data_IF_757591905462
#
_entry.id   IF_757591905462
#
_cell.length_a   1.000
_cell.length_b   1.000
_cell.length_c   1.000
_cell.angle_alpha   90.00
_cell.angle_beta   90.00
_cell.angle_gamma   90.00
#
_symmetry.space_group_name_H-M   'P 1'
#
loop_
_entity.id
_entity.type
_entity.pdbx_description
1 polymer ?
#
# COMPACT_ATOMS: atom_id res chain seq x y z
N UNK A 1 -13.90 -14.22 5.49
CA UNK A 1 -13.21 -13.02 6.36
C UNK A 1 -11.79 -13.82 6.97
N UNK A 2 -11.08 -13.58 5.97
CA UNK A 2 -9.35 -14.16 6.37
C UNK A 2 -8.84 -13.42 7.24
N UNK A 3 -7.99 -14.29 8.19
CA UNK A 3 -7.40 -13.64 9.36
C UNK A 3 -6.37 -12.93 8.99
N UNK A 4 -6.46 -11.73 9.89
CA UNK A 4 -5.81 -10.72 10.05
C UNK A 4 -4.39 -11.04 10.56
N UNK A 5 -3.11 -10.71 10.20
CA UNK A 5 -1.96 -10.56 10.37
C UNK A 5 -1.92 -10.17 11.23
N UNK A 6 -1.08 -11.44 12.69
CA UNK A 6 -0.30 -10.37 13.85
C UNK A 6 0.30 -9.91 13.55
N UNK A 7 0.63 -8.32 14.49
CA UNK A 7 1.71 -7.39 14.32
C UNK A 7 1.96 -7.34 15.69
N UNK A 8 3.54 -7.12 15.81
CA UNK A 8 3.92 -6.84 17.00
C UNK A 8 4.99 -5.42 17.10
N UNK A 9 4.81 -4.79 17.56
CA UNK A 9 5.25 -3.04 16.93
C UNK A 9 4.98 -2.02 17.87
N UNK A 10 5.92 -1.28 18.01
CA UNK A 10 5.84 0.03 18.82
C UNK A 10 5.27 1.07 17.91
N UNK A 11 3.85 1.10 18.48
CA UNK A 11 2.48 1.89 17.81
C UNK A 11 2.90 3.61 18.61
N UNK A 12 3.86 3.70 19.40
CA UNK A 12 4.30 5.20 19.82
C UNK A 12 4.58 5.75 18.22
N UNK A 13 5.62 5.12 17.44
CA UNK A 13 6.48 5.16 16.33
C UNK A 13 6.01 4.82 14.56
N UNK A 14 5.03 4.16 14.71
CA UNK A 14 4.20 2.97 13.62
C UNK A 14 2.53 3.54 13.46
N UNK A 15 2.09 3.47 12.88
CA UNK A 15 0.96 3.56 12.82
C UNK A 15 0.02 2.03 13.17
N UNK A 16 -0.78 2.56 13.89
CA UNK A 16 -1.30 0.88 14.19
C UNK A 16 -2.87 0.50 13.51
N UNK A 17 -2.93 -0.47 13.00
CA UNK A 17 -4.29 -0.98 12.32
C UNK A 17 -5.33 -0.53 12.61
N UNK A 18 -5.77 0.29 11.75
CA UNK A 18 -7.30 0.71 11.92
C UNK A 18 -7.99 0.23 10.70
N UNK A 19 -9.33 1.11 10.87
CA UNK A 19 -11.11 0.79 10.32
C UNK A 19 -10.50 1.00 8.90
N UNK A 20 -9.23 1.68 8.17
CA UNK A 20 -8.96 2.17 6.47
C UNK A 20 -7.95 0.84 6.62
N UNK A 21 -7.15 0.28 7.57
CA UNK A 21 -6.60 -0.84 7.03
C UNK A 21 -7.54 -1.86 6.74
N UNK A 22 -8.13 -2.04 7.66
CA UNK A 22 -9.12 -3.35 7.45
C UNK A 22 -10.26 -3.16 6.40
N UNK A 23 -10.64 -2.15 6.35
CA UNK A 23 -11.19 -1.91 4.85
C UNK A 23 -10.44 -2.81 3.53
N UNK A 24 -9.20 -1.80 3.45
CA UNK A 24 -7.85 -2.31 2.47
C UNK A 24 -8.00 -4.17 2.73
N UNK A 25 -7.55 -4.59 3.40
CA UNK A 25 -7.53 -5.68 3.60
C UNK A 25 -8.93 -6.32 3.19
N UNK A 26 -10.26 -6.44 3.80
CA UNK A 26 -11.65 -6.69 2.74
C UNK A 26 -11.66 -6.64 1.58
N UNK A 27 -10.64 -5.54 0.98
CA UNK A 27 -10.99 -5.49 -0.36
C UNK A 27 -10.37 -6.32 -1.23
N UNK A 28 -9.08 -6.52 -0.68
CA UNK A 28 -7.88 -7.78 -1.37
C UNK A 28 -8.67 -8.85 -0.92
N UNK A 29 -9.04 -9.19 -0.12
CA UNK A 29 -10.30 -10.63 0.37
C UNK A 29 -11.16 -10.58 -1.17
N UNK A 30 -11.92 -10.16 -1.41
CA UNK A 30 -12.92 -9.51 -2.04
C UNK A 30 -12.02 -10.08 -3.70
N UNK A 31 -11.16 -9.25 -3.52
CA UNK A 31 -10.42 -8.86 -5.31
C UNK A 31 -9.04 -10.80 -5.44
N UNK A 32 -9.02 -11.67 -4.46
CA UNK A 32 -8.06 -12.57 -4.24
C UNK A 32 -8.50 -13.55 -5.25
N UNK A 33 -9.30 -13.62 -6.03
CA UNK A 33 -9.80 -14.66 -7.30
C UNK A 33 -9.03 -13.74 -8.42
N UNK A 34 -9.80 -12.70 -7.88
CA UNK A 34 -9.28 -11.62 -9.86
C UNK A 34 -7.72 -11.45 -10.01
N UNK A 35 -6.86 -10.92 -8.34
CA UNK A 35 -5.81 -11.33 -8.45
C UNK A 35 -4.98 -12.34 -9.15
N UNK A 36 -5.07 -13.44 -7.98
CA UNK A 36 -4.62 -14.60 -8.85
C UNK A 36 -4.94 -14.94 -10.21
N UNK A 37 -5.56 -14.74 -10.48
CA UNK A 37 -6.14 -15.11 -11.97
C UNK A 37 -4.61 -14.02 -12.85
N UNK A 38 -5.04 -12.66 -12.40
CA UNK A 38 -4.32 -11.43 -13.49
C UNK A 38 -2.60 -12.15 -13.50
N UNK A 39 -2.40 -12.14 -12.22
CA UNK A 39 -0.90 -12.18 -11.58
C UNK A 39 -0.15 -13.38 -11.85
N UNK A 40 -0.85 -15.00 -11.04
CA UNK A 40 -0.42 -16.12 -12.13
C UNK A 40 -0.63 -17.27 -12.94
N UNK A 41 -1.14 -16.36 -14.02
CA UNK A 41 -1.68 -16.71 -15.04
C UNK A 41 -0.25 -17.22 -15.65
N UNK A 42 0.12 -18.63 -15.94
CA UNK A 42 1.02 -18.79 -17.03
C UNK A 42 1.00 -18.79 -17.87
N UNK A 43 0.15 -18.54 -18.61
CA UNK A 43 0.10 -18.41 -20.38
C UNK A 43 0.64 -16.93 -20.89
N UNK A 44 0.49 -16.55 -19.30
CA UNK A 44 0.76 -14.64 -19.38
C UNK A 44 1.69 -14.15 -19.04
N UNK A 45 2.61 -14.71 -18.53
CA UNK A 45 3.66 -14.68 -17.77
C UNK A 45 5.31 -15.19 -17.61
N UNK A 46 6.14 -14.88 -17.25
CA UNK A 46 7.01 -16.10 -17.23
C UNK A 46 8.05 -15.44 -16.38
N UNK A 47 7.57 -14.43 -15.59
CA UNK A 47 7.94 -13.75 -14.45
C UNK A 47 7.70 -13.92 -13.07
N UNK A 48 7.98 -14.14 -12.06
CA UNK A 48 7.03 -13.38 -10.39
C UNK A 48 6.99 -12.56 -10.48
N UNK A 49 5.68 -12.43 -10.16
CA UNK A 49 4.99 -10.90 -10.12
C UNK A 49 5.56 -9.91 -8.63
N UNK A 50 5.76 -8.81 -9.08
CA UNK A 50 5.98 -7.83 -8.15
C UNK A 50 4.75 -7.10 -7.64
N UNK A 51 4.66 -7.76 -6.29
CA UNK A 51 3.78 -7.21 -5.28
C UNK A 51 4.40 -5.95 -4.59
N UNK A 52 3.99 -4.59 -4.89
CA UNK A 52 4.50 -3.51 -4.25
C UNK A 52 3.21 -3.01 -3.09
N UNK A 53 3.85 -2.45 -1.81
CA UNK A 53 3.34 -1.65 -0.58
C UNK A 53 4.02 -0.29 -0.79
N UNK A 54 3.31 0.98 -0.76
CA UNK A 54 3.79 2.06 -0.41
C UNK A 54 3.38 2.62 0.94
N UNK A 55 4.32 2.98 2.36
CA UNK A 55 3.71 3.42 3.53
C UNK A 55 3.05 1.99 4.16
N UNK A 56 4.30 1.10 4.30
CA UNK A 56 4.10 -0.32 4.54
C UNK A 56 3.24 -0.28 6.53
N UNK A 57 4.10 0.93 7.29
CA UNK A 57 4.04 1.08 8.34
C UNK A 57 3.95 -0.46 9.49
N UNK A 58 3.34 -0.97 9.69
CA UNK A 58 3.22 -2.12 10.46
C UNK A 58 3.45 -3.79 9.71
N UNK A 59 3.18 -3.68 8.09
CA UNK A 59 3.48 -4.25 7.59
C UNK A 59 2.42 -5.73 7.01
N UNK A 60 1.02 -5.01 7.83
CA UNK A 60 0.22 -5.96 8.05
C UNK A 60 -0.48 -6.11 6.70
N UNK A 61 -0.13 -5.06 5.66
CA UNK A 61 -1.15 -5.62 4.64
C UNK A 61 -0.56 -6.20 3.33
N UNK A 62 1.04 -6.47 3.56
CA UNK A 62 2.19 -7.35 2.71
C UNK A 62 1.77 -8.63 3.23
N UNK A 63 1.93 -8.63 4.82
CA UNK A 63 1.70 -10.06 5.70
C UNK A 63 0.21 -10.56 5.45
N UNK A 64 -0.80 -9.80 4.97
CA UNK A 64 -2.24 -10.74 4.56
C UNK A 64 -2.03 -11.26 3.08
N UNK A 65 -1.36 -10.51 2.12
CA UNK A 65 -1.47 -10.43 0.98
C UNK A 65 -0.59 -11.76 0.59
N UNK A 66 0.94 -12.03 1.10
CA UNK A 66 1.27 -13.45 1.33
C UNK A 66 1.00 -14.81 2.20
N UNK A 67 0.19 -14.19 3.12
CA UNK A 67 -0.36 -15.31 3.59
C UNK A 67 -1.90 -15.69 3.36
N UNK A 68 -2.91 -15.12 3.05
CA UNK A 68 -4.28 -15.39 2.92
C UNK A 68 -4.44 -14.74 1.14
N UNK A 69 -3.95 -14.51 0.78
CA UNK A 69 -4.17 -14.22 -0.53
C UNK A 69 -3.80 -14.74 -1.68
N UNK A 70 -2.17 -15.12 -1.59
CA UNK A 70 -1.28 -15.61 -2.45
C UNK A 70 -0.64 -16.95 -1.50
N UNK A 71 -1.23 -17.63 -0.92
CA UNK A 71 -0.58 -18.84 0.01
C UNK A 71 -0.37 -19.63 -0.97
N UNK A 72 0.80 -19.85 -0.94
CA UNK A 72 1.84 -21.25 -2.09
C UNK A 72 1.66 -20.25 -3.17
N UNK A 73 1.70 -19.41 -3.54
CA UNK A 73 2.44 -18.18 -4.80
C UNK A 73 3.24 -17.66 -4.49
N UNK A 74 4.73 -18.49 -5.88
CA UNK A 74 5.85 -17.16 -5.94
C UNK A 74 5.83 -16.60 -6.40
N UNK A 75 5.76 -14.96 -5.52
CA UNK A 75 5.98 -13.55 -5.60
C UNK A 75 6.87 -13.22 -4.90
N UNK A 76 7.32 -11.66 -5.55
CA UNK A 76 8.68 -10.84 -5.00
C UNK A 76 7.82 -9.50 -4.01
N UNK A 77 7.90 -9.53 -3.51
CA UNK A 77 7.13 -8.64 -2.25
C UNK A 77 8.12 -7.53 -2.08
N UNK A 78 8.18 -6.22 -2.06
CA UNK A 78 8.90 -4.93 -2.01
C UNK A 78 7.77 -4.05 -1.18
N UNK A 79 8.02 -3.77 0.03
CA UNK A 79 7.47 -2.75 1.23
C UNK A 79 8.29 -1.45 0.76
N UNK A 80 8.05 -0.56 1.27
CA UNK A 80 8.61 1.14 1.17
C UNK A 80 8.03 2.01 2.18
N UNK A 81 8.88 2.81 3.13
CA UNK A 81 8.53 3.37 3.99
C UNK A 81 9.28 4.77 4.12
N UNK A 82 9.18 5.87 4.62
CA UNK A 82 10.07 6.88 5.14
C UNK A 82 10.66 6.40 6.45
N UNK A 83 9.61 6.25 7.32
CA UNK A 83 9.73 5.62 8.38
C UNK A 83 10.79 3.96 8.61
N UNK A 84 12.24 4.38 8.99
CA UNK A 84 12.97 3.15 8.88
C UNK A 84 12.50 2.05 10.05
N UNK A 85 11.61 2.46 11.33
CA UNK A 85 11.21 1.76 12.10
C UNK A 85 9.83 0.97 11.32
N UNK A 86 9.74 1.53 10.65
CA UNK A 86 8.33 0.57 9.87
C UNK A 86 8.88 -0.41 8.80
N UNK A 87 9.97 0.09 7.85
CA UNK A 87 10.39 -0.62 7.10
C UNK A 87 10.87 -2.04 7.62
N UNK A 88 11.58 -2.08 9.04
CA UNK A 88 12.18 -3.09 10.09
C UNK A 88 11.00 -3.95 10.43
N UNK A 89 10.10 -3.27 10.81
CA UNK A 89 8.88 -3.61 11.48
C UNK A 89 8.01 -4.88 10.48
N UNK A 90 8.20 -4.10 9.31
CA UNK A 90 7.30 -4.75 7.90
C UNK A 90 7.73 -6.35 7.49
N UNK A 91 9.07 -6.12 7.99
CA UNK A 91 9.80 -7.62 7.38
C UNK A 91 9.24 -8.62 9.00
N UNK A 92 9.62 -7.84 10.24
CA UNK A 92 9.55 -8.64 11.28
C UNK A 92 7.59 -9.61 11.10
N UNK A 93 6.98 -8.70 10.90
CA UNK A 93 5.50 -8.85 10.73
C UNK A 93 5.26 -9.82 9.29
N UNK A 94 6.19 -9.91 8.38
CA UNK A 94 6.13 -11.10 7.36
C UNK A 94 6.50 -12.12 8.04
N UNK A 95 7.63 -12.41 8.46
CA UNK A 95 8.31 -13.44 9.06
C UNK A 95 7.59 -14.16 10.22
N UNK A 96 7.12 -13.12 11.44
CA UNK A 96 6.27 -13.73 12.08
C UNK A 96 4.90 -15.02 11.64
N UNK A 97 4.32 -14.19 10.66
CA UNK A 97 2.89 -14.73 9.74
C UNK A 97 3.64 -15.67 8.92
N UNK A 98 4.02 -16.19 8.32
CA UNK A 98 4.66 -17.12 7.50
C UNK A 98 5.28 -18.10 8.21
N UNK A 99 6.09 -17.84 9.60
CA UNK A 99 6.08 -18.88 10.73
C UNK A 99 5.33 -19.62 10.82
N UNK A 100 3.97 -19.15 11.51
CA UNK A 100 2.84 -19.48 11.98
C UNK A 100 1.99 -20.03 10.97
N UNK A 101 2.05 -20.11 9.64
CA UNK A 101 1.14 -20.33 8.72
C UNK A 101 1.88 -21.43 8.00
N UNK A 102 3.09 -21.93 8.41
CA UNK A 102 3.78 -22.90 7.92
C UNK A 102 4.38 -22.65 6.66
N UNK A 103 4.04 -21.79 5.62
CA UNK A 103 4.59 -20.88 4.39
C UNK A 103 6.09 -21.07 4.52
N UNK A 104 6.15 -21.99 3.63
CA UNK A 104 8.13 -22.17 2.82
C UNK A 104 8.19 -20.41 3.09
N UNK A 105 9.85 -20.49 3.58
CA UNK A 105 10.02 -18.80 2.82
C UNK A 105 10.88 -18.97 1.76
N UNK A 106 11.28 -20.27 0.96
CA UNK A 106 11.58 -20.49 -0.28
C UNK A 106 10.60 -19.59 -1.32
N UNK A 107 9.18 -19.66 -0.36
CA UNK A 107 7.84 -19.58 -1.77
C UNK A 107 7.71 -18.01 -1.94
N UNK A 108 8.55 -16.80 -0.73
CA UNK A 108 8.25 -15.46 -0.32
C UNK A 108 9.29 -15.38 -0.08
N UNK A 109 9.63 -14.17 -1.31
CA UNK A 109 10.90 -13.33 -1.41
C UNK A 109 10.51 -11.63 -0.84
N UNK A 110 10.67 -11.36 0.30
CA UNK A 110 9.90 -9.89 0.60
C UNK A 110 11.73 -9.07 1.61
N UNK A 111 11.35 -7.83 0.87
CA UNK A 111 12.47 -6.86 1.53
C UNK A 111 11.26 -5.26 1.45
N UNK A 112 12.55 -4.61 2.19
CA UNK A 112 11.97 -3.31 2.77
C UNK A 112 12.59 -2.24 2.87
N UNK A 113 12.30 -1.10 1.76
CA UNK A 113 13.57 -0.10 1.26
C UNK A 113 12.69 1.38 1.96
N UNK A 114 13.41 1.76 2.70
CA UNK A 114 13.41 3.20 3.19
C UNK A 114 13.86 4.23 2.18
N UNK A 115 12.64 4.53 1.48
CA UNK A 115 12.01 5.11 0.36
C UNK A 115 11.10 6.55 0.00
N UNK A 116 11.06 7.24 -0.48
CA UNK A 116 9.52 7.79 -1.20
C UNK A 116 9.00 7.05 -1.96
N UNK A 117 7.48 6.87 -2.08
CA UNK A 117 6.70 6.15 -3.11
C UNK A 117 7.45 5.20 -3.70
N UNK A 118 7.58 5.36 -5.14
CA UNK A 118 8.46 4.27 -6.16
C UNK A 118 9.65 4.63 -6.16
N UNK A 119 10.35 5.64 -5.14
CA UNK A 119 11.80 5.73 -5.77
C UNK A 119 12.80 4.68 -6.17
N UNK A 120 12.34 3.49 -5.23
CA UNK A 120 13.73 2.67 -5.35
C UNK A 120 13.18 1.30 -6.71
N UNK A 121 12.59 2.00 -7.83
CA UNK A 121 11.61 0.18 -8.84
C UNK A 121 11.93 1.42 -9.85
N UNK A 122 12.56 0.37 -10.81
CA UNK A 122 12.10 0.65 -12.21
C UNK A 122 11.02 1.09 -13.24
N UNK A 123 10.63 2.14 -13.83
CA UNK A 123 9.51 2.19 -14.24
C UNK A 123 8.82 0.44 -14.81
N UNK A 124 7.61 0.62 -15.16
CA UNK A 124 6.83 -0.74 -15.64
C UNK A 124 7.06 -1.63 -15.07
N UNK A 125 7.08 -1.65 -13.93
CA UNK A 125 7.54 -2.97 -13.06
C UNK A 125 6.79 -3.67 -12.08
N UNK A 126 5.78 -3.13 -11.72
CA UNK A 126 4.68 -3.16 -10.47
C UNK A 126 3.82 -3.55 -10.84
N UNK A 127 3.53 -4.83 -10.23
CA UNK A 127 2.10 -5.89 -10.81
C UNK A 127 1.21 -6.26 -10.02
N UNK A 128 1.45 -5.26 -8.51
CA UNK A 128 0.18 -5.11 -7.72
C UNK A 128 0.97 -3.87 -7.14
N UNK A 129 0.00 -3.13 -6.82
CA UNK A 129 0.78 -1.79 -5.66
C UNK A 129 -0.53 -1.62 -4.88
N UNK A 130 -0.26 -1.58 -4.06
CA UNK A 130 -1.15 -1.31 -2.34
C UNK A 130 -0.49 0.30 -1.49
N UNK A 131 -1.12 0.90 -1.42
CA UNK A 131 -1.24 2.05 -0.80
C UNK A 131 -2.68 2.36 0.11
N UNK A 132 -2.30 2.26 1.28
CA UNK A 132 -2.96 3.45 2.22
C UNK A 132 -2.30 4.43 2.68
N UNK A 133 -2.71 5.32 1.48
CA UNK A 133 -1.32 6.99 1.69
C UNK A 133 -1.79 7.82 3.35
N UNK A 134 -0.83 8.65 3.46
CA UNK A 134 -1.49 9.54 4.38
C UNK A 134 -2.52 10.65 3.92
N UNK A 135 -4.01 10.23 4.27
CA UNK A 135 -4.96 10.72 3.62
C UNK A 135 -5.50 12.31 4.21
N UNK A 136 -5.16 12.39 5.65
CA UNK A 136 -5.82 13.15 6.64
C UNK A 136 -5.43 14.85 6.10
N UNK A 137 -6.22 15.68 6.11
CA UNK A 137 -6.10 17.06 5.65
C UNK A 137 -5.61 17.83 7.19
N UNK A 138 -4.46 18.46 6.88
CA UNK A 138 -4.01 18.95 7.38
C UNK A 138 -3.27 20.26 7.47
N UNK A 139 -4.16 21.21 8.12
CA UNK A 139 -3.64 22.82 7.56
C UNK A 139 -2.39 23.23 7.63
N UNK A 140 -1.11 22.43 8.16
CA UNK A 140 0.07 22.24 7.84
C UNK A 140 0.15 21.63 6.72
N UNK A 141 0.49 22.95 5.36
CA UNK A 141 1.09 22.49 4.15
C UNK A 141 2.34 21.52 3.70
N UNK A 142 3.50 21.78 5.18
CA UNK A 142 4.19 21.39 4.79
C UNK A 142 4.51 19.97 5.30
N UNK A 143 4.71 19.06 3.87
CA UNK A 143 4.79 17.85 4.51
C UNK A 143 6.05 17.75 5.03
N UNK A 144 6.75 16.48 6.33
CA UNK A 144 7.93 16.87 6.76
C UNK A 144 8.47 16.25 5.71
N UNK A 145 9.80 16.39 5.87
CA UNK A 145 10.99 16.24 4.70
C UNK A 145 11.99 14.93 5.56
N UNK A 146 12.18 14.13 5.37
CA UNK A 146 13.33 13.45 6.20
C UNK A 146 15.06 14.15 5.89
N UNK A 147 14.73 14.92 5.06
CA UNK A 147 16.27 15.89 5.18
C UNK A 147 16.29 17.25 5.49
N UNK A 148 15.27 17.67 6.21
CA UNK A 148 15.11 18.94 6.76
C UNK A 148 14.81 18.83 8.77
N UNK A 149 15.02 18.11 8.77
CA UNK A 149 14.72 17.54 11.10
C UNK A 149 15.45 16.94 11.01
N UNK A 150 17.02 17.09 11.89
CA UNK A 150 17.80 16.48 12.34
C UNK A 150 17.43 15.32 13.77
N UNK A 151 16.07 15.18 13.98
CA UNK A 151 15.80 14.78 14.98
C UNK A 151 14.37 14.21 15.06
N UNK A 152 13.65 13.66 14.05
CA UNK A 152 12.54 12.99 13.55
C UNK A 152 13.04 11.70 14.87
N UNK A 153 14.14 10.87 14.69
CA UNK A 153 14.53 9.51 15.58
C UNK A 153 14.11 9.45 17.25
N UNK A 154 14.09 11.06 17.30
CA UNK A 154 13.93 11.53 19.07
C UNK A 154 12.85 11.77 19.33
N UNK A 155 11.46 12.02 17.80
CA UNK A 155 10.27 12.15 18.53
C UNK A 155 9.60 10.98 17.57
N UNK A 156 8.83 10.18 18.66
CA UNK A 156 7.98 9.42 18.28
C UNK A 156 6.84 10.00 17.32
N UNK A 157 5.99 11.22 18.29
CA UNK A 157 4.94 11.38 17.43
C UNK A 157 4.93 12.19 15.75
N UNK A 158 6.50 12.40 15.51
CA UNK A 158 6.56 12.96 14.33
C UNK A 158 6.35 12.11 13.13
N UNK A 159 7.23 10.59 13.19
CA UNK A 159 6.22 9.38 12.86
C UNK A 159 5.04 9.15 12.30
N UNK A 160 4.00 9.39 13.17
CA UNK A 160 2.73 9.00 13.21
C UNK A 160 2.12 10.58 12.38
N UNK A 161 2.82 11.62 12.87
CA UNK A 161 2.25 12.79 12.13
C UNK A 161 2.33 12.36 10.69
N UNK A 162 3.93 12.07 10.12
CA UNK A 162 3.82 11.73 8.94
C UNK A 162 3.00 10.95 8.15
N UNK A 163 2.68 9.75 8.76
CA UNK A 163 1.88 8.50 8.19
C UNK A 163 0.27 9.25 8.12
N UNK A 164 -0.03 10.42 9.07
CA UNK A 164 -1.39 10.87 8.50
C UNK A 164 -1.60 11.90 7.75
N UNK A 165 -0.22 12.70 7.64
CA UNK A 165 -0.37 14.17 7.31
C UNK A 165 -0.34 14.44 5.41
N UNK A 166 -1.64 14.44 5.29
CA UNK A 166 -2.02 14.55 3.42
C UNK A 166 -1.84 15.79 3.21
N UNK A 167 -1.30 16.93 3.70
CA UNK A 167 -1.62 18.34 3.18
C UNK A 167 -3.10 18.88 3.24
N UNK A 168 -3.54 19.97 2.92
CA UNK A 168 -4.58 20.67 2.71
C UNK A 168 -5.60 19.73 2.43
N UNK A 169 -5.37 18.88 1.60
CA UNK A 169 -6.78 18.45 0.67
C UNK A 169 -6.58 16.93 0.84
N UNK A 170 -5.60 16.22 2.03
CA UNK A 170 -5.05 14.86 2.34
C UNK A 170 -4.70 13.92 1.06
N UNK A 171 -4.07 15.69 -0.28
CA UNK A 171 -3.58 14.30 -1.58
C UNK A 171 -2.29 14.78 -1.57
N UNK A 172 -1.68 15.04 -1.58
CA UNK A 172 -0.19 15.83 -1.66
C UNK A 172 0.63 14.96 -2.20
N UNK A 173 0.61 14.05 -1.41
CA UNK A 173 1.54 12.89 -1.36
C UNK A 173 0.54 12.01 -2.68
N UNK A 174 -0.53 11.26 -2.61
CA UNK A 174 -1.45 10.53 -3.62
C UNK A 174 -0.85 11.03 -4.88
N UNK A 175 -1.08 12.46 -4.82
CA UNK A 175 -1.12 12.97 -6.23
C UNK A 175 0.39 12.85 -7.05
N UNK A 176 1.24 12.72 -6.21
CA UNK A 176 2.54 12.36 -6.76
C UNK A 176 2.77 11.20 -7.06
N UNK A 177 1.94 10.20 -6.47
CA UNK A 177 2.28 8.67 -7.10
C UNK A 177 0.87 8.87 -8.44
N UNK A 178 -0.20 9.59 -7.85
CA UNK A 178 -1.26 8.95 -9.34
C UNK A 178 -0.42 9.84 -10.28
N UNK A 179 0.30 10.93 -10.29
CA UNK A 179 0.82 11.51 -11.63
C UNK A 179 2.09 10.86 -12.27
N UNK A 180 2.56 9.32 -11.45
CA UNK A 180 3.62 8.75 -12.46
C UNK A 180 3.07 7.44 -12.17
N UNK A 181 1.74 7.14 -11.71
CA UNK A 181 0.87 5.94 -12.00
C UNK A 181 1.52 4.81 -12.68
N UNK A 182 0.73 5.65 -14.23
CA UNK A 182 0.61 4.72 -15.17
C UNK A 182 2.37 4.31 -15.64
N UNK A 183 3.48 5.24 -15.49
CA UNK A 183 4.74 4.64 -15.60
C UNK A 183 5.31 3.32 -14.65
N UNK A 184 4.96 3.69 -13.14
CA UNK A 184 5.20 2.39 -12.62
C UNK A 184 4.60 1.56 -12.65
N UNK A 185 3.78 0.66 -13.12
CA UNK A 185 2.78 0.05 -13.25
C UNK A 185 3.20 -1.24 -14.35
N UNK A 186 3.46 -2.08 -14.07
CA UNK A 186 3.10 -2.89 -15.52
C UNK A 186 2.44 -3.12 -16.33
N UNK A 187 2.39 -3.43 -17.83
CA UNK A 187 1.82 -3.74 -18.29
C UNK A 187 0.08 -4.28 -18.26
N UNK A 188 0.15 -5.22 -16.94
CA UNK A 188 -1.19 -5.56 -16.56
C UNK A 188 -0.85 -5.66 -14.80
N UNK A 189 -0.34 -4.46 -14.98
CA UNK A 189 -0.32 -4.08 -13.30
C UNK A 189 -1.43 -3.44 -13.13
N UNK A 190 -2.04 -3.87 -11.71
CA UNK A 190 -3.37 -2.43 -11.11
C UNK A 190 -2.62 -2.41 -9.71
N UNK A 191 -3.17 -1.18 -9.26
CA UNK A 191 -3.38 -0.61 -8.17
C UNK A 191 -4.33 -0.95 -7.15
N UNK A 192 -3.93 -0.75 -5.66
CA UNK A 192 -5.50 -0.11 -4.74
C UNK A 192 -4.77 0.72 -3.70
N UNK A 193 -5.77 1.49 -4.29
CA UNK A 193 -5.36 3.02 -3.42
C UNK A 193 -6.35 3.55 -2.38
N UNK A 194 -6.13 3.66 -0.95
CA UNK A 194 -7.59 4.06 -0.43
C UNK A 194 -7.40 5.27 -0.25
N UNK A 195 -8.72 5.72 -0.25
CA UNK A 195 -9.12 7.43 -0.49
C UNK A 195 -9.83 7.81 0.60
N UNK A 196 -10.47 8.70 1.46
CA UNK A 196 -11.59 9.42 2.37
C UNK A 196 -12.49 10.77 1.42
N UNK A 197 -13.45 10.49 1.55
CA UNK A 197 -14.29 11.28 1.11
C UNK A 197 -13.84 12.81 0.95
N UNK A 198 -12.51 13.20 1.45
CA UNK A 198 -12.10 14.70 1.78
C UNK A 198 -11.37 14.47 0.66
N UNK A 199 -10.36 13.53 0.15
CA UNK A 199 -9.96 13.12 -1.11
C UNK A 199 -10.68 13.40 -2.49
N UNK A 200 -11.72 13.57 -2.37
CA UNK A 200 -12.49 13.71 -3.69
C UNK A 200 -12.50 12.54 -4.52
N UNK A 201 -13.01 11.29 -4.24
CA UNK A 201 -12.53 10.03 -5.17
C UNK A 201 -13.02 10.38 -6.37
N UNK A 202 -14.22 10.69 -6.76
CA UNK A 202 -15.23 11.14 -8.23
C UNK A 202 -14.08 11.66 -8.87
N UNK A 203 -13.25 12.83 -8.37
CA UNK A 203 -12.41 14.11 -9.24
C UNK A 203 -11.20 13.03 -9.64
N UNK A 204 -10.63 12.07 -8.50
CA UNK A 204 -9.63 11.36 -8.64
C UNK A 204 -9.84 10.32 -10.41
N UNK A 205 -11.12 9.69 -10.03
CA UNK A 205 -11.55 8.91 -10.96
C UNK A 205 -11.81 9.95 -12.47
N UNK A 206 -11.86 10.57 -12.01
CA UNK A 206 -12.01 11.78 -13.86
C UNK A 206 -10.68 11.86 -14.33
N UNK A 207 -9.93 12.16 -13.05
CA UNK A 207 -8.36 12.56 -13.32
C UNK A 207 -7.41 11.21 -14.41
N UNK A 208 -7.82 10.04 -13.70
CA UNK A 208 -6.74 9.35 -13.96
C UNK A 208 -7.43 8.59 -15.21
N UNK A 209 -9.17 8.64 -15.65
CA UNK A 209 -9.37 8.10 -17.42
C UNK A 209 -8.19 9.57 -18.27
N UNK A 210 -8.60 10.40 -17.78
CA UNK A 210 -7.74 11.36 -18.49
C UNK A 210 -6.09 10.69 -19.17
N UNK A 211 -6.05 10.41 -18.02
CA UNK A 211 -4.36 9.62 -18.20
C UNK A 211 -4.43 8.20 -18.42
N UNK A 212 -5.31 7.97 -19.05
CA UNK A 212 -5.37 6.31 -19.97
C UNK A 212 -5.30 5.54 -18.60
N UNK A 213 -5.56 5.98 -17.80
CA UNK A 213 -5.89 4.56 -16.60
C UNK A 213 -7.68 4.16 -16.43
N UNK A 214 -7.73 2.93 -16.37
CA UNK A 214 -9.22 2.86 -15.94
C UNK A 214 -8.93 2.65 -14.50
N UNK A 215 -10.10 2.94 -13.76
CA UNK A 215 -10.57 3.43 -12.49
C UNK A 215 -12.07 2.25 -12.20
N UNK A 216 -11.67 2.12 -11.15
CA UNK A 216 -13.19 1.25 -10.37
C UNK A 216 -13.20 1.38 -8.94
N UNK A 217 -14.26 1.58 -8.33
CA UNK A 217 -14.20 1.68 -6.65
C UNK A 217 -14.74 0.59 -6.85
N UNK A 218 -14.06 0.08 -5.93
CA UNK A 218 -14.02 -2.00 -5.69
C UNK A 218 -14.64 -2.03 -4.16
N UNK A 219 -14.73 -1.37 -3.04
CA UNK A 219 -15.06 -1.07 -1.59
C UNK A 219 -15.47 0.58 -1.35
N UNK A 220 -16.68 0.29 -0.11
CA UNK A 220 -16.62 1.98 0.51
C UNK A 220 -17.21 1.22 1.50
N UNK A 221 -16.99 2.07 2.88
CA UNK A 221 -17.48 1.87 4.24
C UNK A 221 -17.58 2.96 4.82
N UNK A 222 -18.71 3.72 5.03
CA UNK A 222 -18.57 4.44 6.42
C UNK A 222 -18.65 3.96 7.88
N UNK A 223 -17.39 4.76 8.85
CA UNK A 223 -16.63 4.29 9.58
C UNK A 223 -17.32 5.56 10.66
N UNK A 224 -17.98 5.80 11.54
CA UNK A 224 -18.49 6.91 12.23
C UNK A 224 -18.67 8.33 10.82
N UNK A 225 -17.96 9.06 11.01
CA UNK A 225 -17.44 9.98 10.39
C UNK A 225 -16.87 9.85 9.22
N UNK A 226 -15.98 9.10 9.12
CA UNK A 226 -14.98 8.51 8.37
C UNK A 226 -16.20 7.92 6.85
N UNK A 227 -15.49 8.40 5.70
CA UNK A 227 -16.43 7.73 4.52
C UNK A 227 -14.91 7.18 3.37
N UNK A 228 -14.61 6.21 3.40
CA UNK A 228 -13.65 5.39 3.04
C UNK A 228 -13.76 4.52 1.86
N UNK A 229 -13.07 4.75 0.75
CA UNK A 229 -12.79 3.99 -0.40
C UNK A 229 -11.79 3.33 -0.52
N UNK A 230 -11.88 2.21 -1.69
CA UNK A 230 -10.83 1.93 -2.33
C UNK A 230 -11.00 1.44 -3.73
N UNK A 231 -9.83 2.45 -4.38
CA UNK A 231 -9.55 2.47 -5.82
C UNK A 231 -8.74 1.87 -6.25
N UNK A 232 -9.48 0.99 -7.69
CA UNK A 232 -8.52 -0.02 -9.00
C UNK A 232 -8.36 0.58 -9.51
N UNK A 233 -7.12 1.08 -10.11
CA UNK A 233 -6.85 1.54 -11.04
C UNK A 233 -5.48 0.44 -11.94
N UNK A 234 -5.82 1.06 -13.26
CA UNK A 234 -4.95 -0.04 -14.41
C UNK A 234 -4.81 0.39 -15.50
N UNK A 235 -3.44 0.11 -16.48
CA UNK A 235 -3.34 0.75 -17.41
C UNK A 235 -4.86 0.19 -18.56
N UNK A 236 -5.32 1.32 -19.61
CA UNK A 236 -6.25 1.46 -20.36
C UNK A 236 -5.30 0.23 -21.81
N UNK A 237 -5.57 -0.93 -22.57
CA UNK A 237 -5.39 -1.94 -23.14
C UNK A 237 -5.81 -0.92 -24.71
#
# INVERSE_FOLDING_TARGET
MLPTPEVIADFNRIYEPAEDTFLLLDCLEEQKLFLNHILFDCKKKASPPLVMEIGTGSGVITSFIQNSIFPNQFAIYLTTDLNSYACETSLKTSELNLEKSGISRLNCVMDSVQCSLTSCVVNNSVDLLVFNPPYVPSANSEIPTINGQSNIDQDSGAWLDMALNGGDDGMIVTAKLLDNLHDILADNGVAYILFCARNKPDDVYKQMKERKLQVEKVIFRKCGWEELSVLRLWKRK
#
